data_IF_765706919872
#
_entry.id   IF_765706919872
#
_cell.length_a   1.000
_cell.length_b   1.000
_cell.length_c   1.000
_cell.angle_alpha   90.00
_cell.angle_beta   90.00
_cell.angle_gamma   90.00
#
_symmetry.space_group_name_H-M   'P 1'
#
loop_
_entity.id
_entity.type
_entity.pdbx_description
1 polymer ?
#
# COMPACT_ATOMS: atom_id res chain seq x y z
N UNK A 1 -22.13 1.52 22.94
CA UNK A 1 -20.64 1.90 21.54
C UNK A 1 -21.46 2.89 20.76
N UNK A 2 -20.34 3.83 20.63
CA UNK A 2 -20.67 5.00 19.83
C UNK A 2 -21.14 4.49 18.93
N UNK A 3 -21.69 4.87 17.86
CA UNK A 3 -22.45 4.72 16.12
C UNK A 3 -21.00 5.71 15.49
N UNK A 4 -20.77 5.28 14.56
CA UNK A 4 -19.98 5.74 13.65
C UNK A 4 -19.72 6.99 13.57
N UNK A 5 -21.42 7.12 13.17
CA UNK A 5 -21.30 8.98 13.53
C UNK A 5 -20.97 10.15 14.45
N UNK A 6 -21.14 9.52 15.44
CA UNK A 6 -20.81 9.76 16.58
C UNK A 6 -19.24 10.00 17.13
N UNK A 7 -18.64 9.02 16.28
CA UNK A 7 -17.04 8.57 16.21
C UNK A 7 -16.65 9.84 15.19
N UNK A 8 -17.15 9.83 14.22
CA UNK A 8 -16.41 11.04 13.01
C UNK A 8 -16.64 12.23 14.23
N UNK A 9 -17.74 12.61 14.28
CA UNK A 9 -17.95 13.98 15.11
C UNK A 9 -17.24 14.77 16.20
N UNK A 10 -16.37 13.23 17.55
CA UNK A 10 -15.09 13.38 18.28
C UNK A 10 -14.12 13.26 17.47
N UNK A 11 -14.21 12.67 16.53
CA UNK A 11 -12.93 12.77 15.69
C UNK A 11 -12.58 14.15 15.17
N UNK A 12 -13.60 14.84 14.33
CA UNK A 12 -13.74 16.19 14.03
C UNK A 12 -13.40 17.15 14.82
N UNK A 13 -14.01 17.09 16.25
CA UNK A 13 -14.04 18.30 17.20
C UNK A 13 -11.91 18.12 17.99
N UNK A 14 -11.51 17.24 17.30
CA UNK A 14 -10.15 17.30 18.20
C UNK A 14 -9.42 18.52 16.86
N UNK A 15 -8.02 19.27 17.60
CA UNK A 15 -7.05 19.83 17.03
C UNK A 15 -6.46 18.63 16.21
N UNK A 16 -6.11 19.72 14.84
CA UNK A 16 -5.52 19.41 13.50
C UNK A 16 -5.00 18.02 13.74
N UNK A 17 -3.43 18.32 14.67
CA UNK A 17 -2.38 17.37 15.21
C UNK A 17 -2.72 16.32 15.39
N UNK A 18 -4.10 16.13 16.37
CA UNK A 18 -4.35 14.86 16.96
C UNK A 18 -5.38 13.95 16.10
N UNK A 19 -6.17 14.87 14.97
CA UNK A 19 -6.42 14.11 13.79
C UNK A 19 -5.90 13.37 12.78
N UNK A 20 -4.69 13.91 13.00
CA UNK A 20 -3.35 13.36 11.72
C UNK A 20 -2.58 12.05 12.75
N UNK A 21 -2.31 12.03 14.12
CA UNK A 21 -2.12 11.22 14.70
C UNK A 21 -2.94 9.86 14.82
N UNK A 22 -4.66 10.36 14.57
CA UNK A 22 -5.65 9.01 14.69
C UNK A 22 -5.59 8.44 13.55
N UNK A 23 -5.57 9.26 12.50
CA UNK A 23 -5.88 8.88 10.97
C UNK A 23 -4.24 7.81 10.83
N UNK A 24 -2.98 7.98 11.28
CA UNK A 24 -1.90 7.73 10.97
C UNK A 24 -1.96 6.17 11.90
N UNK A 25 -3.02 6.35 13.18
CA UNK A 25 -3.24 4.99 13.83
C UNK A 25 -4.29 3.90 13.06
N UNK A 26 -5.21 4.68 12.46
CA UNK A 26 -6.18 3.82 12.12
C UNK A 26 -5.17 3.06 10.65
N UNK A 27 -4.93 4.12 9.78
CA UNK A 27 -4.32 3.23 8.90
C UNK A 27 -3.43 2.19 9.28
N UNK A 28 -2.63 2.57 9.98
CA UNK A 28 -1.73 1.11 10.74
C UNK A 28 -2.56 0.14 11.22
N UNK A 29 -3.79 0.00 11.73
CA UNK A 29 -4.29 -0.97 12.15
C UNK A 29 -5.32 -1.49 10.63
N UNK A 30 -5.70 -0.57 10.04
CA UNK A 30 -6.01 -1.82 8.39
C UNK A 30 -4.63 -2.61 7.79
N UNK A 31 -3.37 -2.28 8.25
CA UNK A 31 -2.51 -2.86 7.60
C UNK A 31 -1.84 -4.40 8.55
N UNK A 32 -3.07 -4.50 9.89
CA UNK A 32 -2.70 -5.96 10.82
C UNK A 32 -3.08 -6.99 10.13
N UNK A 33 -4.40 -6.96 8.95
CA UNK A 33 -4.72 -7.70 8.22
C UNK A 33 -3.84 -8.50 6.91
N UNK A 34 -2.97 -8.01 6.78
CA UNK A 34 -2.13 -8.23 5.96
C UNK A 34 -1.16 -9.63 6.40
N UNK A 35 -1.45 -10.55 5.64
CA UNK A 35 -1.26 -12.27 5.79
C UNK A 35 0.36 -11.99 5.48
N UNK A 36 1.26 -12.25 6.18
CA UNK A 36 2.72 -11.80 6.54
C UNK A 36 3.29 -13.02 5.81
N UNK A 37 2.78 -13.99 5.27
CA UNK A 37 3.49 -14.61 3.77
C UNK A 37 3.17 -14.43 2.96
N UNK A 38 1.95 -13.49 3.10
CA UNK A 38 1.59 -12.97 1.76
C UNK A 38 2.65 -11.43 1.68
N UNK A 39 2.78 -10.87 2.75
CA UNK A 39 3.97 -9.60 2.32
C UNK A 39 5.40 -10.20 2.44
N UNK A 40 5.56 -11.23 2.99
CA UNK A 40 6.99 -12.10 2.31
C UNK A 40 7.41 -12.23 1.31
N UNK A 41 6.42 -12.98 0.30
CA UNK A 41 6.58 -13.06 -0.85
C UNK A 41 6.37 -12.07 -1.92
N UNK A 42 5.88 -10.79 -1.59
CA UNK A 42 5.76 -9.76 -2.41
C UNK A 42 7.38 -9.01 -2.05
N UNK A 43 7.60 -8.61 -0.61
CA UNK A 43 9.29 -8.51 -0.61
C UNK A 43 10.40 -9.77 -1.43
N UNK A 44 10.05 -11.19 -1.43
CA UNK A 44 10.87 -11.59 -1.97
C UNK A 44 10.93 -11.85 -3.42
N UNK A 45 9.78 -11.64 -4.47
CA UNK A 45 10.03 -11.09 -5.61
C UNK A 45 10.48 -9.63 -6.31
N UNK A 46 9.64 -8.93 -5.11
CA UNK A 46 10.31 -7.33 -5.26
C UNK A 46 12.10 -7.04 -5.38
N UNK A 47 12.60 -7.97 -4.22
CA UNK A 47 13.55 -7.94 -4.36
C UNK A 47 14.63 -9.13 -5.71
N UNK A 48 13.94 -9.80 -5.65
CA UNK A 48 14.38 -10.43 -6.92
C UNK A 48 13.96 -9.80 -7.96
N UNK A 49 13.06 -9.09 -8.40
CA UNK A 49 12.96 -8.57 -9.91
C UNK A 49 13.65 -7.39 -9.76
N UNK A 50 14.45 -6.21 -8.58
CA UNK A 50 15.52 -5.32 -8.73
C UNK A 50 16.45 -5.90 -8.94
N UNK A 51 16.92 -6.95 -8.32
CA UNK A 51 18.61 -7.52 -8.54
C UNK A 51 18.21 -7.88 -9.89
N UNK A 52 17.76 -8.85 -11.00
CA UNK A 52 17.49 -9.04 -12.05
C UNK A 52 17.71 -8.17 -12.68
N UNK A 53 17.05 -6.77 -12.50
CA UNK A 53 17.31 -5.73 -13.77
C UNK A 53 18.28 -5.10 -13.15
N UNK A 54 19.08 -4.96 -11.88
CA UNK A 54 20.52 -4.17 -11.53
C UNK A 54 21.38 -5.14 -12.01
N UNK A 55 21.66 -6.16 -12.07
CA UNK A 55 22.38 -7.13 -12.84
C UNK A 55 22.02 -7.54 -14.14
N UNK A 56 21.64 -7.15 -14.71
CA UNK A 56 21.44 -7.09 -16.02
C UNK A 56 20.68 -8.77 -16.35
N UNK A 57 20.39 -9.48 -15.71
CA UNK A 57 19.66 -10.82 -15.85
C UNK A 57 18.63 -10.70 -16.97
N UNK A 58 17.90 -9.17 -16.87
CA UNK A 58 16.68 -9.60 -17.77
C UNK A 58 17.04 -8.29 -18.10
N UNK A 59 15.94 -8.00 -19.80
CA UNK A 59 15.99 -6.48 -20.33
C UNK A 59 14.83 -5.42 -19.77
N UNK A 60 14.69 -4.76 -19.26
CA UNK A 60 13.68 -3.89 -18.71
C UNK A 60 12.74 -3.55 -20.35
N UNK A 61 11.62 -3.14 -20.37
CA UNK A 61 11.11 -2.40 -21.15
C UNK A 61 10.28 -1.00 -20.92
N UNK A 62 9.97 -0.19 -21.34
CA UNK A 62 9.46 0.98 -20.70
C UNK A 62 8.33 0.67 -20.03
N UNK A 63 7.77 1.42 -19.12
CA UNK A 63 6.78 0.99 -18.03
C UNK A 63 5.29 1.73 -18.62
N UNK A 64 5.37 2.68 -19.91
CA UNK A 64 4.36 3.31 -20.77
C UNK A 64 3.55 2.07 -21.62
N UNK A 65 5.05 1.31 -22.68
CA UNK A 65 4.26 0.29 -23.29
C UNK A 65 3.96 -1.07 -22.44
N UNK A 66 4.34 -1.51 -20.81
CA UNK A 66 4.33 -2.24 -20.76
C UNK A 66 2.69 -2.23 -19.78
N UNK A 67 2.36 -0.86 -19.49
CA UNK A 67 0.70 -0.92 -18.81
C UNK A 67 -0.10 -0.43 -20.05
N UNK A 68 0.89 -0.05 -21.31
CA UNK A 68 -0.38 -0.20 -23.11
C UNK A 68 -0.34 -1.22 -23.06
N UNK A 69 0.16 -2.59 -22.72
CA UNK A 69 -0.05 -3.86 -23.10
C UNK A 69 -0.64 -4.67 -22.26
N UNK A 70 -0.83 -4.29 -20.96
CA UNK A 70 -1.76 -4.53 -19.87
C UNK A 70 -3.22 -4.41 -20.37
N UNK A 71 -3.42 -3.18 -20.57
CA UNK A 71 -4.47 -2.48 -21.02
C UNK A 71 -5.57 -3.28 -22.45
N UNK A 72 -4.72 -4.11 -23.46
CA UNK A 72 -5.28 -4.63 -24.09
C UNK A 72 -5.69 -6.04 -24.01
N UNK A 73 -5.48 -6.80 -22.66
CA UNK A 73 -5.54 -7.67 -21.91
C UNK A 73 -6.64 -7.65 -21.07
N UNK A 74 -6.73 -6.41 -20.71
CA UNK A 74 -8.09 -6.09 -19.49
C UNK A 74 -9.35 -5.57 -20.29
#
# INVERSE_FOLDING_TARGET
MLSVEELIQEALSLPSSSRVFLVEKLIKSLESDIDENIQNSWNTEAKKRRDEIRNHIVEPISGERALAQIRQIL
#
